data_IF_372345754207
#
_entry.id   IF_372345754207
#
_cell.length_a   1.000
_cell.length_b   1.000
_cell.length_c   1.000
_cell.angle_alpha   90.00
_cell.angle_beta   90.00
_cell.angle_gamma   90.00
#
_symmetry.space_group_name_H-M   'P 1'
#
loop_
_entity.id
_entity.type
_entity.pdbx_description
1 polymer ?
#
# COMPACT_ATOMS: atom_id res chain seq x y z
N UNK A 1 -9.78 6.52 -24.52
CA UNK A 1 -9.33 5.20 -23.62
C UNK A 1 -7.75 5.05 -24.19
N UNK A 2 -6.75 5.21 -23.65
CA UNK A 2 -5.55 5.47 -23.90
C UNK A 2 -5.34 3.73 -23.67
N UNK A 3 -4.73 2.86 -24.19
CA UNK A 3 -4.75 1.34 -24.44
C UNK A 3 -2.95 1.38 -23.46
N UNK A 4 -2.71 0.18 -22.92
CA UNK A 4 -1.20 0.39 -22.12
C UNK A 4 -0.72 -1.18 -23.45
N UNK A 5 0.59 -1.20 -22.91
CA UNK A 5 0.84 -2.60 -23.61
C UNK A 5 1.28 -3.38 -22.79
N UNK A 6 0.88 -5.02 -22.89
CA UNK A 6 2.23 -5.87 -21.70
C UNK A 6 3.25 -5.44 -21.11
N UNK A 7 3.88 -4.95 -21.51
CA UNK A 7 5.33 -4.39 -21.19
C UNK A 7 5.52 -3.62 -20.34
N UNK A 8 4.41 -2.30 -20.59
CA UNK A 8 4.00 -1.32 -19.20
C UNK A 8 3.50 -1.85 -18.42
N UNK A 9 2.29 -2.79 -17.93
CA UNK A 9 1.80 -3.65 -17.40
C UNK A 9 3.16 -4.43 -16.65
N UNK A 10 3.95 -5.30 -16.92
CA UNK A 10 5.06 -5.84 -16.32
C UNK A 10 5.71 -4.89 -15.53
N UNK A 11 6.09 -3.87 -15.68
CA UNK A 11 6.89 -2.95 -15.37
C UNK A 11 6.12 -2.42 -13.88
N UNK A 12 5.28 -2.77 -13.52
CA UNK A 12 4.20 -2.97 -12.28
C UNK A 12 4.98 -3.74 -11.29
N UNK A 13 5.26 -3.17 -10.10
CA UNK A 13 5.45 -4.35 -9.08
C UNK A 13 4.60 -4.76 -8.00
N UNK A 14 3.81 -5.50 -8.37
CA UNK A 14 2.11 -5.71 -7.26
C UNK A 14 2.79 -6.58 -6.10
N UNK A 15 2.56 -6.64 -4.77
CA UNK A 15 2.40 -7.47 -4.13
C UNK A 15 1.77 -7.24 -2.53
N UNK A 16 1.68 -8.39 -2.08
CA UNK A 16 1.07 -8.66 -1.19
C UNK A 16 1.48 -8.64 0.34
N UNK A 17 0.90 -7.98 0.97
CA UNK A 17 1.83 -7.55 2.05
C UNK A 17 0.28 -8.00 3.64
N UNK A 18 0.95 -8.33 4.59
CA UNK A 18 0.13 -8.41 6.28
C UNK A 18 0.06 -7.12 6.57
N UNK A 19 -1.21 -6.88 6.82
CA UNK A 19 -1.67 -5.69 7.76
C UNK A 19 -0.95 -6.42 9.17
N UNK A 20 -0.56 -5.83 10.24
CA UNK A 20 0.28 -5.68 11.58
C UNK A 20 -0.06 -4.93 12.79
N UNK A 21 -0.45 -3.45 12.15
CA UNK A 21 -0.83 -2.49 13.22
C UNK A 21 -1.63 -1.72 12.25
N UNK A 22 -2.54 -0.97 12.82
CA UNK A 22 -3.15 -0.25 12.35
C UNK A 22 -3.70 0.39 13.57
N UNK A 23 -3.16 2.28 13.16
CA UNK A 23 -3.34 3.51 13.87
C UNK A 23 -4.37 4.52 13.53
N UNK A 24 -5.06 5.25 14.44
CA UNK A 24 -5.83 5.96 13.00
C UNK A 24 -5.44 7.99 13.44
N UNK A 25 -4.66 8.76 12.85
CA UNK A 25 -4.37 9.84 12.98
C UNK A 25 -5.48 10.95 13.18
N UNK A 26 -5.12 11.18 14.27
CA UNK A 26 -6.23 11.72 15.52
C UNK A 26 -6.33 13.19 14.43
N UNK A 27 -5.23 13.95 14.14
CA UNK A 27 -5.65 15.80 12.82
C UNK A 27 -6.33 15.01 11.54
N UNK A 28 -6.49 13.78 11.36
CA UNK A 28 -6.78 13.41 9.90
C UNK A 28 -8.34 13.00 9.84
N UNK A 29 -9.54 14.00 9.15
CA UNK A 29 -10.94 13.49 8.95
C UNK A 29 -11.04 12.18 8.76
N UNK A 30 -9.75 11.37 7.67
CA UNK A 30 -9.82 10.01 7.64
C UNK A 30 -9.43 9.26 6.91
N UNK A 31 -8.08 9.60 7.45
CA UNK A 31 -6.60 8.80 7.74
C UNK A 31 -6.42 7.61 8.75
N UNK A 32 -5.72 6.65 7.78
CA UNK A 32 -5.32 5.58 8.73
C UNK A 32 -3.98 5.03 8.32
N UNK A 33 -3.29 5.00 9.46
CA UNK A 33 -1.60 4.57 9.04
C UNK A 33 -1.76 3.36 8.91
N UNK A 34 -1.75 2.61 8.19
CA UNK A 34 -1.20 1.06 8.23
C UNK A 34 0.20 0.82 8.44
N UNK A 35 0.78 -0.48 9.29
CA UNK A 35 1.80 -1.05 8.87
C UNK A 35 2.11 -2.18 8.41
N UNK A 36 2.61 -2.33 7.05
CA UNK A 36 2.29 -3.73 6.28
C UNK A 36 4.00 -4.15 6.60
N UNK A 37 3.64 -5.92 7.06
CA UNK A 37 4.64 -6.82 6.62
C UNK A 37 4.71 -7.05 4.93
N UNK A 38 5.54 -6.91 4.95
CA UNK A 38 6.29 -7.91 3.37
C UNK A 38 6.85 -8.63 3.17
N UNK A 39 7.46 -9.85 4.22
CA UNK A 39 8.03 -10.37 4.45
C UNK A 39 9.18 -10.81 4.04
N UNK A 40 9.94 -11.06 3.12
CA UNK A 40 11.34 -10.29 2.63
C UNK A 40 11.92 -8.86 2.97
N UNK A 41 11.01 -8.54 2.35
CA UNK A 41 11.49 -6.63 2.36
C UNK A 41 11.12 -6.43 3.48
N UNK A 42 11.16 -6.94 4.55
CA UNK A 42 10.25 -6.30 5.84
C UNK A 42 8.72 -5.60 5.98
N UNK A 43 8.90 -4.65 7.27
CA UNK A 43 7.57 -3.86 7.32
C UNK A 43 7.82 -2.73 6.46
N UNK A 44 6.81 -1.88 6.14
CA UNK A 44 6.74 -0.76 5.66
C UNK A 44 5.14 -0.37 5.93
N UNK A 45 5.29 1.39 5.90
CA UNK A 45 4.57 2.22 6.74
C UNK A 45 3.72 2.98 5.55
N UNK A 46 2.42 2.37 5.50
CA UNK A 46 1.06 3.12 4.33
C UNK A 46 0.37 3.90 4.90
N UNK A 47 -0.37 4.59 4.34
CA UNK A 47 -1.53 5.88 4.90
C UNK A 47 -2.42 5.86 3.62
N UNK A 48 -3.65 5.06 4.17
CA UNK A 48 -4.86 5.16 3.37
C UNK A 48 -6.32 5.92 3.90
N UNK A 49 -7.14 6.26 3.22
CA UNK A 49 -8.24 7.20 3.21
C UNK A 49 -9.19 5.88 3.68
N UNK A 50 -9.75 6.25 4.30
CA UNK A 50 -11.15 5.02 4.66
C UNK A 50 -12.15 6.10 4.48
#
# INVERSE_FOLDING_TARGET
MEEITIEDFIKIDLRVAKIIEVNEVEDADKLIQLKLDIGEIGTKIFFCWY
#
